data_IF_338380527126
#
_entry.id   IF_338380527126
#
_cell.length_a   1.000
_cell.length_b   1.000
_cell.length_c   1.000
_cell.angle_alpha   90.00
_cell.angle_beta   90.00
_cell.angle_gamma   90.00
#
_symmetry.space_group_name_H-M   'P 1'
#
loop_
_entity.id
_entity.type
_entity.pdbx_description
1 polymer ?
#
# COMPACT_ATOMS: atom_id res chain seq x y z
N UNK A 1 -21.98 -13.13 6.51
CA UNK A 1 -22.35 -12.57 5.39
C UNK A 1 -21.77 -11.38 4.97
N UNK A 2 -21.55 -11.19 3.43
CA UNK A 2 -20.68 -10.11 2.68
C UNK A 2 -20.89 -8.99 3.41
N UNK A 3 -19.91 -8.23 3.54
CA UNK A 3 -19.85 -6.59 3.40
C UNK A 3 -20.72 -6.18 2.75
N UNK A 4 -21.43 -4.57 2.75
CA UNK A 4 -21.83 -3.76 1.58
C UNK A 4 -20.35 -3.74 0.76
N UNK A 5 -20.69 -3.18 -0.75
CA UNK A 5 -19.22 -2.73 -1.17
C UNK A 5 -19.36 -1.33 -1.42
N UNK A 6 -17.74 -0.72 -0.43
CA UNK A 6 -17.76 0.82 -0.14
C UNK A 6 -17.71 1.66 -1.81
N UNK A 7 -18.89 2.22 -2.12
CA UNK A 7 -18.10 2.97 -3.14
C UNK A 7 -17.33 4.42 -2.73
N UNK A 8 -15.91 4.37 -3.35
CA UNK A 8 -15.63 5.57 -3.35
C UNK A 8 -16.30 6.30 -4.45
N UNK A 9 -16.10 8.05 -3.88
CA UNK A 9 -16.95 8.89 -4.44
C UNK A 9 -15.64 9.22 -5.53
N UNK A 10 -15.71 9.78 -6.82
CA UNK A 10 -14.67 9.61 -7.58
C UNK A 10 -13.52 10.56 -7.48
N UNK A 11 -12.24 10.26 -6.35
CA UNK A 11 -11.23 10.95 -6.10
C UNK A 11 -10.53 12.16 -6.72
N UNK A 12 -10.68 13.52 -6.57
CA UNK A 12 -10.19 14.42 -7.23
C UNK A 12 -8.65 14.20 -7.94
N UNK A 13 -7.97 14.65 -9.01
CA UNK A 13 -6.53 14.51 -8.95
C UNK A 13 -5.91 14.55 -7.93
N UNK A 14 -4.71 14.29 -7.44
CA UNK A 14 -3.83 13.41 -7.84
C UNK A 14 -4.48 11.77 -7.13
N UNK A 15 -5.55 11.99 -6.21
CA UNK A 15 -5.58 10.59 -5.63
C UNK A 15 -6.17 9.43 -5.99
N UNK A 16 -7.00 9.92 -7.37
CA UNK A 16 -7.71 8.94 -8.47
C UNK A 16 -6.35 8.14 -8.76
N UNK A 17 -5.27 8.55 -9.03
CA UNK A 17 -4.18 8.35 -9.75
C UNK A 17 -3.44 6.89 -8.76
N UNK A 18 -3.53 7.17 -7.42
CA UNK A 18 -3.55 6.26 -6.39
C UNK A 18 -4.29 5.37 -6.31
N UNK A 19 -5.65 5.70 -6.05
CA UNK A 19 -6.68 4.58 -6.21
C UNK A 19 -6.10 3.43 -6.94
N UNK A 20 -6.33 3.92 -8.87
CA UNK A 20 -6.08 3.06 -9.60
C UNK A 20 -4.80 2.27 -10.16
N UNK A 21 -3.59 2.47 -8.79
CA UNK A 21 -2.79 2.39 -8.69
C UNK A 21 -2.54 1.17 -7.78
N UNK A 22 -3.46 1.12 -6.70
CA UNK A 22 -3.98 0.49 -5.17
C UNK A 22 -5.04 -1.12 -5.91
N UNK A 23 -5.58 -0.41 -6.75
CA UNK A 23 -6.87 -1.64 -7.84
C UNK A 23 -5.73 -2.44 -8.84
N UNK A 24 -4.81 -1.76 -9.57
CA UNK A 24 -4.37 -2.66 -10.43
C UNK A 24 -3.31 -3.44 -9.51
N UNK A 25 -2.80 -3.29 -8.14
CA UNK A 25 -2.45 -4.01 -7.46
C UNK A 25 -3.52 -5.08 -6.96
N UNK A 26 -4.35 -5.00 -6.66
CA UNK A 26 -5.50 -5.76 -6.17
C UNK A 26 -5.77 -6.58 -6.99
N UNK A 27 -5.80 -6.68 -8.35
CA UNK A 27 -5.50 -7.42 -9.79
C UNK A 27 -4.60 -9.04 -9.68
N UNK A 28 -3.33 -8.49 -8.79
CA UNK A 28 -2.55 -9.40 -8.64
C UNK A 28 -2.80 -10.48 -7.23
N UNK A 29 -3.20 -11.96 -8.10
CA UNK A 29 -3.72 -12.85 -7.49
C UNK A 29 -3.24 -13.60 -6.14
N UNK A 30 -1.57 -13.48 -6.38
CA UNK A 30 -0.33 -14.48 -5.86
C UNK A 30 -0.07 -13.58 -4.44
N UNK A 31 -0.53 -12.46 -3.38
CA UNK A 31 -0.23 -11.69 -2.76
C UNK A 31 -1.10 -11.43 -1.89
N UNK A 32 -1.26 -11.59 -0.43
CA UNK A 32 -1.95 -10.71 0.86
C UNK A 32 -1.24 -9.62 0.64
N UNK A 33 -2.62 -8.87 0.94
CA UNK A 33 -1.82 -7.26 1.54
C UNK A 33 -3.11 -6.43 1.56
N UNK A 34 -2.28 -5.42 2.32
CA UNK A 34 -3.51 -4.44 3.03
C UNK A 34 -3.50 -2.83 2.75
N UNK A 35 -4.47 -2.39 2.64
CA UNK A 35 -4.27 -0.77 2.23
C UNK A 35 -3.96 -0.64 4.01
N UNK A 36 -3.02 0.27 4.46
CA UNK A 36 -3.05 1.14 6.04
C UNK A 36 -2.68 2.73 6.04
N UNK A 37 -2.80 3.32 7.26
CA UNK A 37 -2.39 4.20 7.40
C UNK A 37 -4.19 5.26 6.83
N UNK A 38 -4.02 6.45 6.63
CA UNK A 38 -4.99 7.60 5.92
C UNK A 38 -5.62 7.18 4.97
N UNK A 39 -5.46 6.08 3.48
CA UNK A 39 -6.55 5.78 2.87
C UNK A 39 -7.37 4.62 3.46
N UNK A 40 -6.69 3.76 4.60
CA UNK A 40 -7.50 2.68 5.03
C UNK A 40 -8.66 3.60 6.21
N UNK A 41 -7.95 4.84 6.71
CA UNK A 41 -9.07 5.76 7.26
C UNK A 41 -10.18 6.04 6.62
N UNK A 42 -10.09 6.62 5.48
CA UNK A 42 -10.61 7.32 4.45
C UNK A 42 -11.87 5.84 4.24
N UNK A 43 -11.56 4.55 3.86
CA UNK A 43 -12.62 3.68 3.86
C UNK A 43 -13.52 3.05 4.78
N UNK A 44 -12.90 3.24 6.23
CA UNK A 44 -14.07 3.24 7.15
C UNK A 44 -14.68 4.51 7.71
N UNK A 45 -14.75 5.59 7.10
CA UNK A 45 -15.41 6.58 7.31
C UNK A 45 -16.19 6.81 6.06
N UNK A 46 -16.39 6.28 5.21
CA UNK A 46 -17.00 6.22 3.81
C UNK A 46 -17.93 5.05 4.10
N UNK A 47 -17.28 3.64 4.69
CA UNK A 47 -18.14 2.63 5.33
C UNK A 47 -19.69 2.77 6.33
N UNK A 48 -19.16 4.00 6.66
CA UNK A 48 -20.13 4.55 7.81
C UNK A 48 -21.24 5.67 7.29
N UNK A 49 -20.72 6.05 5.73
CA UNK A 49 -21.66 6.98 4.91
C UNK A 49 -21.29 8.08 5.49
N UNK A 50 -20.43 8.42 5.90
CA UNK A 50 -20.22 9.86 6.59
C UNK A 50 -18.57 10.40 5.54
N UNK A 51 -18.43 11.90 5.35
CA UNK A 51 -18.00 12.53 4.36
C UNK A 51 -16.16 12.83 5.02
N UNK A 52 -15.19 12.65 4.27
CA UNK A 52 -13.71 12.61 5.44
C UNK A 52 -13.52 14.34 5.31
N UNK A 53 -13.12 14.97 6.74
CA UNK A 53 -12.47 15.86 6.27
C UNK A 53 -11.26 16.36 5.68
N UNK A 54 -10.53 15.45 6.07
CA UNK A 54 -9.10 15.49 4.80
C UNK A 54 -9.28 14.26 4.10
N UNK A 55 -8.51 14.17 2.96
CA UNK A 55 -7.72 12.85 2.06
C UNK A 55 -6.33 12.85 2.43
N UNK A 56 -5.82 12.17 2.91
CA UNK A 56 -4.66 11.54 2.33
C UNK A 56 -4.27 11.53 1.13
N UNK A 57 -2.87 11.79 0.55
CA UNK A 57 -2.48 11.82 -0.58
C UNK A 57 -1.72 10.57 -0.88
N UNK A 58 -1.07 10.52 0.36
CA UNK A 58 0.34 8.80 0.40
C UNK A 58 -0.77 7.68 0.69
N UNK A 59 -0.57 6.59 0.08
CA UNK A 59 -0.67 4.98 0.14
C UNK A 59 0.05 4.53 1.12
N UNK A 60 -0.15 3.75 1.82
CA UNK A 60 0.22 2.51 3.16
C UNK A 60 -0.19 1.55 2.58
N UNK A 61 0.36 0.80 2.05
CA UNK A 61 0.32 -0.97 2.09
C UNK A 61 1.08 -1.97 2.49
N UNK A 62 0.97 -3.09 3.13
CA UNK A 62 1.79 -4.10 4.00
C UNK A 62 1.88 -5.30 3.31
N UNK A 63 2.42 -6.06 2.37
CA UNK A 63 2.87 -7.09 2.07
C UNK A 63 3.08 -8.14 3.38
N UNK A 64 2.01 -9.13 2.78
CA UNK A 64 2.51 -10.74 3.95
C UNK A 64 3.37 -11.24 3.17
N UNK A 65 4.67 -10.87 3.44
CA UNK A 65 5.77 -12.20 3.41
C UNK A 65 5.61 -13.11 3.66
N UNK A 66 4.87 -13.13 5.03
CA UNK A 66 4.93 -14.56 5.54
C UNK A 66 3.90 -15.90 4.91
N UNK A 67 3.20 -15.11 4.08
CA UNK A 67 2.31 -16.24 3.38
C UNK A 67 2.92 -16.09 1.70
N UNK A 68 3.97 -14.91 1.13
CA UNK A 68 4.77 -15.46 0.30
C UNK A 68 6.12 -14.89 0.36
N UNK A 69 7.00 -15.55 0.19
CA UNK A 69 8.04 -15.07 0.74
C UNK A 69 8.42 -13.79 -0.40
N UNK A 70 7.72 -13.94 -1.36
CA UNK A 70 8.33 -13.19 -2.37
C UNK A 70 7.26 -11.55 -2.62
N UNK A 71 6.63 -11.06 -1.63
CA UNK A 71 5.75 -10.52 -1.66
C UNK A 71 5.73 -9.26 -2.10
N UNK A 72 6.94 -8.50 -1.19
CA UNK A 72 7.41 -7.25 -1.18
C UNK A 72 8.12 -6.85 -2.40
N UNK A 73 8.79 -7.77 -3.61
CA UNK A 73 9.20 -7.55 -4.98
C UNK A 73 8.17 -8.00 -5.96
N UNK A 74 7.21 -8.71 -5.85
CA UNK A 74 5.82 -8.61 -6.43
C UNK A 74 5.36 -7.21 -6.53
N UNK A 75 5.11 -6.66 -5.05
CA UNK A 75 4.13 -5.39 -4.62
C UNK A 75 4.49 -4.19 -5.53
N UNK A 76 6.15 -4.31 -5.27
CA UNK A 76 6.92 -2.99 -5.70
C UNK A 76 6.87 -3.40 -7.89
N UNK A 77 6.21 -4.10 -8.41
CA UNK A 77 5.45 -4.23 -9.48
C UNK A 77 4.77 -2.85 -10.29
N UNK A 78 3.18 -3.05 -9.40
CA UNK A 78 2.14 -2.49 -9.61
C UNK A 78 2.67 -0.91 -10.21
N UNK A 79 3.04 -0.14 -8.61
CA UNK A 79 3.25 1.31 -8.64
C UNK A 79 4.54 1.68 -9.74
N UNK A 80 5.31 0.57 -10.14
CA UNK A 80 6.09 1.02 -11.39
C UNK A 80 5.43 0.73 -12.74
N UNK A 81 4.96 0.03 -12.98
CA UNK A 81 3.84 -0.01 -14.01
C UNK A 81 2.87 1.07 -14.19
N UNK A 82 2.28 1.74 -12.78
CA UNK A 82 1.65 2.76 -12.85
C UNK A 82 2.47 4.28 -12.87
N UNK A 83 3.78 4.12 -13.42
CA UNK A 83 4.10 5.03 -13.74
C UNK A 83 5.09 6.18 -12.09
N UNK A 84 5.00 4.97 -10.93
CA UNK A 84 5.74 5.68 -9.78
C UNK A 84 6.99 4.89 -9.66
N UNK A 85 8.08 5.90 -9.69
CA UNK A 85 9.44 5.54 -9.31
C UNK A 85 10.04 5.90 -7.70
N UNK A 86 10.72 4.87 -7.48
CA UNK A 86 11.64 5.18 -6.32
C UNK A 86 11.80 6.57 -5.65
N UNK A 87 11.47 7.02 -4.83
CA UNK A 87 11.29 8.41 -4.09
C UNK A 87 13.01 9.00 -3.61
N UNK A 88 13.90 7.76 -3.44
CA UNK A 88 15.10 8.10 -3.25
C UNK A 88 15.92 6.69 -2.09
N UNK A 89 16.61 6.72 -1.90
CA UNK A 89 16.96 5.69 -0.79
C UNK A 89 17.80 6.28 0.38
N UNK A 90 17.76 5.75 1.61
CA UNK A 90 18.10 6.37 2.55
C UNK A 90 19.85 5.75 3.02
N UNK A 91 20.67 6.50 3.77
CA UNK A 91 21.87 5.82 4.01
C UNK A 91 22.13 4.40 4.69
N UNK A 92 20.67 3.84 5.38
CA UNK A 92 20.23 2.76 5.47
C UNK A 92 20.14 2.10 4.67
N UNK A 93 19.89 1.99 3.73
CA UNK A 93 19.58 1.40 2.21
C UNK A 93 17.28 1.27 2.17
N UNK A 94 16.97 2.09 3.03
CA UNK A 94 15.85 2.23 2.91
C UNK A 94 15.26 2.45 1.41
N UNK A 95 14.49 2.10 0.56
CA UNK A 95 13.71 2.38 -0.31
C UNK A 95 12.23 2.06 -0.40
N UNK A 96 11.32 2.17 0.49
CA UNK A 96 9.98 1.83 0.71
C UNK A 96 8.69 2.59 -0.37
N UNK A 97 9.52 3.89 -0.24
CA UNK A 97 8.26 5.27 -1.00
C UNK A 97 8.79 5.05 -2.46
N UNK A 98 7.48 4.85 -3.19
CA UNK A 98 7.45 4.92 -4.88
C UNK A 98 6.70 6.76 -4.86
N UNK A 99 7.03 7.29 -5.71
CA UNK A 99 6.70 8.16 -6.15
C UNK A 99 6.37 8.49 -7.23
N UNK A 100 4.76 9.36 -7.92
CA UNK A 100 4.71 9.59 -8.93
C UNK A 100 4.28 11.24 -9.07
N UNK A 101 4.88 12.05 -10.01
CA UNK A 101 4.71 13.24 -9.89
C UNK A 101 3.43 13.87 -10.70
N UNK A 102 2.29 14.49 -10.03
CA UNK A 102 1.20 14.50 -10.14
C UNK A 102 1.05 16.74 -10.13
N UNK A 103 -0.10 17.01 -10.84
CA UNK A 103 -0.64 18.37 -10.30
C UNK A 103 -2.07 18.55 -9.76
N UNK A 104 -2.29 18.78 -8.97
CA UNK A 104 -0.98 19.88 -8.32
C UNK A 104 0.11 19.22 -7.30
N UNK A 105 -0.28 18.07 -7.04
CA UNK A 105 0.54 17.48 -6.16
C UNK A 105 1.33 16.13 -6.39
N UNK A 106 2.51 16.03 -6.06
CA UNK A 106 2.74 14.47 -6.29
C UNK A 106 1.94 13.40 -5.35
N UNK A 107 1.85 11.90 -5.87
CA UNK A 107 1.57 11.39 -4.73
C UNK A 107 2.51 9.96 -4.20
N UNK A 108 2.35 9.24 -3.04
CA UNK A 108 3.18 8.54 -2.52
C UNK A 108 2.60 7.01 -2.53
N UNK A 109 3.56 6.51 -3.00
CA UNK A 109 2.66 4.75 -1.90
C UNK A 109 3.96 4.05 -0.95
N UNK A 110 4.35 4.36 0.21
CA UNK A 110 4.72 3.11 1.04
C UNK A 110 4.43 1.93 0.85
N UNK A 111 5.76 1.06 0.80
CA UNK A 111 5.58 -0.72 0.42
C UNK A 111 5.91 -0.75 1.52
N UNK A 112 4.95 -1.59 2.50
CA UNK A 112 5.98 -2.04 3.80
C UNK A 112 6.41 -3.31 4.15
N UNK A 113 6.50 -3.74 5.29
CA UNK A 113 6.90 -5.45 5.49
C UNK A 113 5.44 -5.29 6.97
N UNK A 114 5.23 -6.45 7.50
CA UNK A 114 4.69 -6.45 8.74
C UNK A 114 5.54 -6.66 10.07
N UNK A 115 5.41 -5.90 11.14
CA UNK A 115 6.26 -5.97 12.00
C UNK A 115 6.39 -7.74 12.76
N UNK A 116 7.71 -7.98 13.48
CA UNK A 116 7.91 -9.55 13.93
C UNK A 116 8.37 -10.54 12.82
N UNK A 117 8.89 -9.94 12.04
CA UNK A 117 9.67 -10.19 11.06
C UNK A 117 11.34 -10.91 11.41
N UNK A 118 11.46 -12.53 10.98
CA UNK A 118 13.13 -13.06 11.40
C UNK A 118 14.04 -12.08 10.13
N UNK A 119 15.38 -12.24 10.73
CA UNK A 119 16.12 -11.53 10.03
C UNK A 119 16.53 -11.91 8.37
N UNK A 120 15.90 -13.35 8.09
CA UNK A 120 16.18 -14.11 6.91
C UNK A 120 15.29 -13.66 6.55
N UNK A 121 13.90 -13.08 6.40
CA UNK A 121 12.72 -12.91 5.38
C UNK A 121 13.55 -11.36 4.42
N UNK A 122 13.26 -11.94 3.26
CA UNK A 122 13.79 -10.62 2.33
C UNK A 122 12.62 -9.85 2.19
N UNK A 123 13.51 -8.42 2.72
CA UNK A 123 12.66 -7.09 3.00
C UNK A 123 13.06 -6.30 1.04
N UNK A 124 13.73 -6.85 0.68
CA UNK A 124 14.08 -6.30 -1.09
C UNK A 124 12.85 -5.69 -1.62
N UNK A 125 13.23 -4.21 -1.91
CA UNK A 125 11.87 -3.29 -2.91
C UNK A 125 12.77 -3.44 -4.43
N UNK A 126 12.98 -2.11 -4.63
CA UNK A 126 13.73 -2.11 -5.86
C UNK A 126 15.61 -2.23 -5.66
N UNK A 127 15.78 -2.93 -6.35
CA UNK A 127 17.23 -3.18 -5.47
C UNK A 127 18.81 -2.31 -6.09
N UNK A 128 19.41 -1.81 -5.22
CA UNK A 128 19.70 -2.29 -4.31
C UNK A 128 18.87 -2.37 -2.68
N UNK A 129 17.75 -1.57 -2.63
CA UNK A 129 17.05 -0.89 -1.81
C UNK A 129 16.08 -2.19 -0.79
N UNK A 130 15.77 -1.90 0.54
CA UNK A 130 14.73 -2.72 1.18
C UNK A 130 13.40 -1.59 1.76
N UNK A 131 12.55 -2.96 2.32
CA UNK A 131 11.45 -1.93 2.94
C UNK A 131 12.18 -2.15 4.67
N UNK A 132 11.21 -1.32 5.53
CA UNK A 132 10.85 -1.64 6.38
C UNK A 132 9.82 -1.92 7.41
N UNK A 133 9.75 -2.38 8.54
CA UNK A 133 8.72 -3.37 9.13
C UNK A 133 7.88 -2.14 9.84
N UNK A 134 6.28 -2.36 9.40
CA UNK A 134 5.57 -1.50 10.49
C UNK A 134 5.18 -2.06 11.43
N UNK A 135 5.03 -1.38 12.76
CA UNK A 135 4.43 -1.48 14.01
C UNK A 135 2.87 -1.85 13.97
N UNK A 136 2.78 -2.82 13.96
CA UNK A 136 1.15 -3.25 14.17
C UNK A 136 0.81 -3.57 12.80
N UNK A 137 1.50 -4.14 11.73
CA UNK A 137 1.31 -4.62 10.80
C UNK A 137 0.91 -5.91 10.37
N UNK A 138 1.22 -6.55 11.26
CA UNK A 138 1.22 -8.44 11.59
C UNK A 138 -0.48 -8.38 11.99
N UNK A 139 -0.64 -6.85 12.99
CA UNK A 139 -2.67 -7.21 13.21
C UNK A 139 -3.23 -6.49 12.35
N UNK A 140 -2.82 -5.79 11.22
CA UNK A 140 -3.64 -5.05 10.42
C UNK A 140 -3.85 -6.44 9.49
N UNK A 141 -2.85 -7.16 8.92
CA UNK A 141 -3.04 -8.51 7.78
C UNK A 141 -4.33 -9.18 8.22
N UNK A 142 -3.72 -9.61 9.71
CA UNK A 142 -5.24 -10.47 10.20
C UNK A 142 -6.18 -10.12 10.28
N UNK A 143 -6.64 -8.92 10.62
CA UNK A 143 -7.79 -8.38 10.18
C UNK A 143 -8.63 -7.54 8.89
N UNK A 144 -7.31 -8.14 7.66
CA UNK A 144 -7.81 -7.85 6.34
C UNK A 144 -9.11 -8.85 6.02
N UNK A 145 -10.44 -8.64 5.86
CA UNK A 145 -11.21 -9.51 4.79
C UNK A 145 -10.70 -9.81 3.08
N UNK A 146 -10.33 -11.16 3.40
CA UNK A 146 -10.14 -11.94 2.01
C UNK A 146 -11.13 -12.53 1.04
N UNK A 147 -11.46 -11.98 -0.19
CA UNK A 147 -12.17 -12.55 -0.98
C UNK A 147 -11.66 -14.22 -1.33
N UNK A 148 -12.91 -14.96 -0.89
CA UNK A 148 -12.43 -16.25 -1.34
C UNK A 148 -13.04 -16.84 -2.62
#
# INVERSE_FOLDING_TARGET
>A
MSRPAITLPPPASPVNLLWHALLNLAEQPRTRWAVVGGQMVLLHVLERRQLPLQISQDGDVIADVRAAPNAIGTMVTAPQQAGFTVAGMSPDGLAHRYERIANPTSIKIDILAPDGLGPRTDLTTTRPGRTVEMPGGTQALQRTEWST
#
